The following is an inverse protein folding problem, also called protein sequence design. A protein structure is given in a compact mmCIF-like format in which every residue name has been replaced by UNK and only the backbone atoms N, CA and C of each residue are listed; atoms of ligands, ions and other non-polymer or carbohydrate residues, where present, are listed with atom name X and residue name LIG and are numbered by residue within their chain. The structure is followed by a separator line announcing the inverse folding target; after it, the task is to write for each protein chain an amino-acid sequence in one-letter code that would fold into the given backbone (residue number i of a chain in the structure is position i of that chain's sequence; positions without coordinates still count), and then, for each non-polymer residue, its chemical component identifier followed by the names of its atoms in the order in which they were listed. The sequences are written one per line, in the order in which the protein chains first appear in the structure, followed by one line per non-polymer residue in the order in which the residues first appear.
data_IF_296270951835
#
_entry.id   IF_296270951835
#
_cell.length_a   1.000
_cell.length_b   1.000
_cell.length_c   1.000
_cell.angle_alpha   90.00
_cell.angle_beta   90.00
_cell.angle_gamma   90.00
#
_symmetry.space_group_name_H-M   'P 1'
#
loop_
_entity.id
_entity.type
_entity.pdbx_description
1 polymer ?
#
# COMPACT_ATOMS: atom_id res chain seq x y z
N UNK A 1 13.98 -0.93 -14.33
CA UNK A 1 13.87 -0.57 -12.88
C UNK A 1 14.43 -1.98 -12.24
N UNK A 2 15.17 -2.13 -11.56
CA UNK A 2 15.49 -3.34 -10.38
C UNK A 2 15.51 -3.21 -9.33
N UNK A 3 14.14 -2.28 -8.66
CA UNK A 3 14.23 -2.75 -6.99
C UNK A 3 12.66 -3.13 -6.67
N UNK A 4 13.00 -3.32 -5.92
CA UNK A 4 12.03 -4.45 -4.99
C UNK A 4 11.20 -3.98 -3.74
N UNK A 5 11.71 -2.66 -3.25
CA UNK A 5 11.56 -1.52 -2.12
C UNK A 5 10.03 -0.66 -2.77
N UNK A 6 8.84 -1.54 -3.34
CA UNK A 6 7.92 -0.69 -2.95
C UNK A 6 7.11 -0.39 -2.11
N UNK A 7 6.52 1.12 -2.16
CA UNK A 7 5.82 1.57 -1.05
C UNK A 7 4.24 1.57 -1.41
N UNK A 8 2.60 1.04 -1.25
CA UNK A 8 1.70 1.56 -1.74
C UNK A 8 0.77 1.95 -0.37
N UNK A 9 -0.01 3.20 -0.58
CA UNK A 9 -0.66 3.75 0.08
C UNK A 9 -1.50 3.85 -0.36
N UNK A 10 -3.33 3.41 0.49
CA UNK A 10 -5.00 3.30 0.45
C UNK A 10 -4.97 4.43 1.37
N UNK A 11 -5.49 5.55 1.48
CA UNK A 11 -6.30 7.06 2.19
C UNK A 11 -7.56 5.80 2.80
N UNK A 12 -8.24 6.60 3.74
CA UNK A 12 -9.38 5.98 4.17
C UNK A 12 -10.43 6.97 3.43
N UNK A 13 -11.25 7.11 3.48
CA UNK A 13 -12.55 7.53 3.05
C UNK A 13 -12.92 8.62 4.45
N UNK A 14 -13.02 9.97 3.99
CA UNK A 14 -13.56 11.29 5.11
C UNK A 14 -14.67 10.87 6.17
N UNK A 15 -15.63 9.92 5.43
CA UNK A 15 -16.29 8.84 6.80
C UNK A 15 -16.39 8.52 7.45
N UNK A 16 -14.70 7.83 7.40
CA UNK A 16 -14.46 6.90 8.38
C UNK A 16 -14.37 7.43 10.29
N UNK A 17 -14.60 6.77 10.39
CA UNK A 17 -14.77 6.87 12.31
C UNK A 17 -13.78 6.68 13.11
N UNK A 18 -12.33 6.17 12.83
CA UNK A 18 -11.58 5.30 13.79
C UNK A 18 -9.99 6.46 14.46
N UNK A 19 -9.99 5.85 15.14
CA UNK A 19 -9.08 6.61 15.92
C UNK A 19 -7.78 5.34 15.87
N UNK A 20 -6.26 6.03 15.44
CA UNK A 20 -5.10 5.42 15.54
C UNK A 20 -4.84 4.14 16.66
N UNK A 21 -5.16 4.80 17.64
CA UNK A 21 -5.28 3.52 19.03
C UNK A 21 -5.92 2.37 18.63
N UNK A 22 -6.73 1.82 17.96
CA UNK A 22 -7.57 1.27 17.28
C UNK A 22 -7.22 0.20 16.77
N UNK A 23 -6.06 0.55 15.99
CA UNK A 23 -5.30 -0.72 14.97
C UNK A 23 -4.50 -1.55 15.91
N UNK A 24 -3.98 -0.86 17.13
CA UNK A 24 -3.03 -1.95 17.75
C UNK A 24 -3.77 -3.46 18.68
N UNK A 25 -4.54 -3.40 19.18
CA UNK A 25 -5.17 -4.24 19.47
C UNK A 25 -5.54 -5.29 18.47
N UNK A 26 -6.07 -4.18 16.66
CA UNK A 26 -6.51 -5.55 15.85
C UNK A 26 -5.39 -6.14 15.41
N UNK A 27 -4.16 -5.24 15.33
CA UNK A 27 -2.63 -6.08 14.68
C UNK A 27 -2.08 -6.74 15.53
N UNK A 28 -2.24 -6.81 17.09
CA UNK A 28 -1.87 -8.13 18.13
C UNK A 28 -2.98 -9.49 17.28
N UNK A 29 -4.44 -8.78 17.68
CA UNK A 29 -4.82 -10.05 16.96
C UNK A 29 -4.19 -10.49 15.55
N UNK A 30 -4.18 -10.30 14.19
CA UNK A 30 -3.60 -10.56 12.98
C UNK A 30 -2.12 -11.13 13.50
N UNK A 31 -1.37 -10.94 14.46
CA UNK A 31 0.07 -11.54 14.93
C UNK A 31 -0.50 -13.12 15.79
N UNK A 32 -1.43 -13.03 16.48
CA UNK A 32 -1.68 -14.04 16.90
C UNK A 32 -2.46 -15.19 16.02
N UNK A 33 -3.31 -14.45 15.41
CA UNK A 33 -4.18 -15.46 13.96
C UNK A 33 -3.55 -15.73 12.59
N UNK A 34 -2.19 -14.91 12.72
CA UNK A 34 -1.40 -14.83 11.16
C UNK A 34 -2.46 -14.66 9.81
N UNK A 35 -3.36 -13.48 10.02
CA UNK A 35 -4.19 -12.99 9.07
C UNK A 35 -3.10 -12.71 7.95
N UNK A 36 -2.25 -12.56 7.70
CA UNK A 36 -1.32 -11.71 6.37
C UNK A 36 -0.50 -13.50 6.32
N UNK A 37 -0.01 -12.77 4.46
CA UNK A 37 0.24 -14.42 4.31
C UNK A 37 2.13 -14.17 4.80
N UNK A 38 2.64 -12.66 5.05
CA UNK A 38 3.70 -12.68 5.68
C UNK A 38 3.71 -13.00 6.80
N UNK A 39 5.18 -13.51 7.76
CA UNK A 39 5.44 -13.38 8.92
C UNK A 39 5.35 -12.31 9.75
N UNK A 40 3.99 -12.46 10.65
CA UNK A 40 3.80 -10.79 11.63
C UNK A 40 4.68 -11.38 12.46
N UNK A 41 5.64 -10.60 13.31
CA UNK A 41 6.10 -10.24 14.07
C UNK A 41 6.22 -9.24 15.27
N UNK A 42 5.64 -7.89 15.32
CA UNK A 42 5.53 -7.33 16.32
C UNK A 42 4.86 -5.95 15.86
N UNK A 43 4.29 -4.87 16.87
CA UNK A 43 3.08 -3.66 17.03
C UNK A 43 4.58 -2.88 17.55
N UNK A 44 4.81 -1.65 16.58
CA UNK A 44 5.32 -0.28 17.20
C UNK A 44 4.50 0.67 16.78
N UNK A 45 4.45 1.46 18.26
CA UNK A 45 3.78 2.83 17.81
C UNK A 45 4.15 3.91 18.03
N UNK A 46 4.38 4.76 17.10
CA UNK A 46 5.03 6.06 16.61
C UNK A 46 4.10 7.58 16.62
N UNK A 47 2.59 7.13 17.57
CA UNK A 47 1.80 8.09 17.27
C UNK A 47 2.92 9.43 18.41
N UNK A 48 3.38 9.37 19.53
CA UNK A 48 4.04 10.41 19.71
C UNK A 48 5.44 10.72 19.04
N UNK A 49 5.77 10.23 17.76
CA UNK A 49 6.97 11.08 17.09
C UNK A 49 6.08 12.22 16.09
N UNK A 50 6.44 13.30 15.77
CA UNK A 50 5.77 14.17 14.91
C UNK A 50 6.22 13.87 13.66
N UNK A 51 4.90 13.46 12.75
CA UNK A 51 5.07 12.92 11.31
C UNK A 51 5.64 11.67 10.98
N UNK A 52 5.64 10.78 12.36
CA UNK A 52 5.78 9.41 12.38
C UNK A 52 4.86 9.01 11.93
N UNK A 53 5.29 7.76 11.80
CA UNK A 53 4.84 6.52 10.77
C UNK A 53 2.81 5.99 11.30
N UNK A 54 3.09 6.48 12.82
CA UNK A 54 1.64 6.21 13.09
C UNK A 54 1.46 4.59 14.11
N UNK A 55 0.76 3.93 13.16
CA UNK A 55 0.98 2.43 14.35
C UNK A 55 1.61 1.60 13.08
N UNK A 56 2.48 0.57 13.38
CA UNK A 56 3.39 -0.23 12.31
C UNK A 56 2.88 -1.50 12.58
N UNK A 57 2.40 -2.57 12.35
CA UNK A 57 2.76 -3.78 11.71
C UNK A 57 3.85 -4.33 11.27
N UNK A 58 4.81 -4.49 12.29
CA UNK A 58 6.35 -5.26 11.25
C UNK A 58 6.14 -7.12 10.75
N UNK A 59 6.47 -6.49 10.08
CA UNK A 59 6.18 -8.13 9.48
C UNK A 59 7.90 -8.37 9.04
N UNK A 60 8.25 -9.43 8.19
CA UNK A 60 9.26 -10.27 8.06
C UNK A 60 9.92 -9.81 6.81
N UNK A 61 9.20 -9.71 5.94
CA UNK A 61 9.53 -9.37 4.59
C UNK A 61 8.88 -7.44 4.37
N UNK A 62 8.19 -7.10 4.69
CA UNK A 62 7.03 -5.78 4.70
C UNK A 62 6.99 -4.92 6.39
N UNK A 63 6.28 -3.91 5.96
CA UNK A 63 5.73 -3.51 7.14
C UNK A 63 4.01 -3.41 6.54
N UNK A 64 3.41 -2.74 7.43
CA UNK A 64 1.91 -2.33 7.20
C UNK A 64 2.00 -1.40 7.89
N UNK A 65 1.56 0.03 8.01
CA UNK A 65 1.27 0.78 8.75
C UNK A 65 -0.21 2.29 8.36
N UNK A 66 -0.21 1.97 9.76
CA UNK A 66 -1.34 2.72 9.59
C UNK A 66 -1.19 4.52 9.62
N UNK A 67 -1.01 4.90 8.64
CA UNK A 67 -0.11 6.21 7.99
C UNK A 67 -0.60 7.70 8.44
N UNK A 68 -0.14 8.82 9.16
CA UNK A 68 -0.93 9.95 8.58
C UNK A 68 0.15 10.57 7.85
N UNK A 69 1.27 10.36 7.37
CA UNK A 69 2.22 11.16 6.32
C UNK A 69 1.36 11.47 5.19
N UNK A 70 1.72 12.53 4.44
CA UNK A 70 0.81 13.16 3.53
C UNK A 70 -0.36 13.61 3.81
N UNK A 71 -0.94 13.91 5.46
CA UNK A 71 -1.72 15.00 6.33
C UNK A 71 -2.94 14.02 5.57
N UNK A 72 -3.11 12.81 5.02
CA UNK A 72 -4.04 12.34 5.71
C UNK A 72 -3.94 10.76 5.90
N UNK A 73 -4.79 10.09 6.85
CA UNK A 73 -4.55 8.31 7.28
C UNK A 73 -4.69 7.97 6.20
N UNK A 74 -4.19 6.93 6.05
CA UNK A 74 -4.04 5.36 4.88
C UNK A 74 -3.73 4.48 5.63
N UNK A 75 -3.55 3.39 4.89
CA UNK A 75 -2.69 1.55 5.14
C UNK A 75 -1.34 1.97 4.02
N UNK A 76 -0.31 2.12 4.63
CA UNK A 76 0.92 1.72 3.95
C UNK A 76 1.57 0.56 3.72
N UNK A 77 1.87 0.16 2.41
CA UNK A 77 2.12 -1.37 3.28
C UNK A 77 3.59 -0.93 2.08
N UNK A 78 4.59 -1.31 2.93
CA UNK A 78 6.04 -0.96 2.67
C UNK A 78 7.13 -1.98 2.68
N UNK A 79 7.13 -2.62 1.58
CA UNK A 79 8.36 -4.01 0.98
C UNK A 79 9.37 -3.63 1.27
N UNK A 80 9.95 -4.17 2.10
CA UNK A 80 11.63 -4.58 2.65
C UNK A 80 12.38 -5.27 1.63
N UNK A 81 12.02 -6.35 1.86
CA UNK A 81 12.97 -7.72 1.05
C UNK A 81 12.43 -8.23 -0.03
N UNK A 82 12.95 -8.87 -1.08
CA UNK A 82 12.26 -9.72 -2.01
C UNK A 82 11.65 -11.10 -1.15
N UNK A 83 10.28 -11.15 -1.57
CA UNK A 83 9.35 -12.39 -0.89
C UNK A 83 10.62 -13.76 -1.09
N UNK A 84 10.69 -14.86 0.22
CA UNK A 84 11.18 -15.62 -0.18
C UNK A 84 11.32 -16.60 -1.57
N UNK A 85 12.05 -16.94 -1.96
CA UNK A 85 11.80 -17.67 -3.40
C UNK A 85 11.15 -18.81 -3.71
N UNK A 86 10.97 -19.77 -2.39
CA UNK A 86 9.80 -20.89 -2.21
C UNK A 86 8.56 -20.17 -1.85
N UNK A 87 7.84 -19.15 -2.10
CA UNK A 87 6.75 -18.92 -1.99
C UNK A 87 6.05 -18.05 -3.48
N UNK A 88 7.19 -17.20 -4.14
CA UNK A 88 6.88 -16.74 -5.19
C UNK A 88 7.54 -17.08 -6.27
N UNK A 89 7.98 -17.31 -7.60
CA UNK A 89 8.99 -16.79 -8.75
C UNK A 89 8.71 -15.83 -9.19
N UNK A 90 8.51 -14.51 -8.50
CA UNK A 90 8.84 -12.70 -8.50
C UNK A 90 9.84 -12.63 -9.52
N UNK A 91 9.84 -12.32 -10.75
CA UNK A 91 11.09 -12.67 -11.22
C UNK A 91 10.87 -10.83 -12.33
N UNK A 92 9.45 -10.60 -12.77
CA UNK A 92 9.37 -9.10 -12.87
C UNK A 92 8.91 -8.16 -12.70
N UNK A 93 8.88 -6.54 -13.15
CA UNK A 93 8.01 -5.46 -12.24
C UNK A 93 7.07 -5.49 -11.78
N UNK A 94 6.16 -6.26 -13.00
CA UNK A 94 4.92 -6.01 -12.55
C UNK A 94 4.24 -7.18 -12.07
N UNK A 95 4.80 -7.91 -12.11
CA UNK A 95 4.46 -9.49 -10.92
C UNK A 95 5.19 -8.89 -9.29
N UNK A 96 6.24 -7.92 -9.41
CA UNK A 96 6.14 -7.46 -7.88
C UNK A 96 5.06 -6.44 -7.80
N UNK A 97 4.75 -5.39 -8.73
CA UNK A 97 3.79 -4.71 -8.48
C UNK A 97 2.76 -5.36 -8.09
N UNK A 98 1.87 -5.90 -8.99
CA UNK A 98 0.80 -6.67 -8.62
C UNK A 98 0.49 -7.40 -7.24
N UNK A 99 1.94 -8.05 -6.76
CA UNK A 99 2.07 -8.53 -5.24
C UNK A 99 1.66 -7.32 -4.30
N UNK A 100 2.57 -6.26 -4.39
CA UNK A 100 2.25 -5.16 -3.77
C UNK A 100 0.82 -4.98 -3.35
N UNK A 101 0.33 -4.63 -4.63
CA UNK A 101 -1.60 -4.21 -4.67
C UNK A 101 -2.59 -5.36 -4.05
N UNK A 102 -1.81 -6.31 -4.25
CA UNK A 102 -2.46 -7.42 -3.69
C UNK A 102 -2.50 -7.75 -2.14
N UNK A 103 -1.14 -7.44 -1.63
CA UNK A 103 -1.26 -7.88 0.07
C UNK A 103 -1.67 -5.97 0.31
N UNK A 104 -1.55 -5.32 -0.02
CA UNK A 104 -2.44 -4.06 0.16
C UNK A 104 -3.47 -4.00 0.61
N UNK A 105 -4.19 -4.37 -0.53
CA UNK A 105 -5.77 -4.43 -1.17
C UNK A 105 -6.40 -5.61 -0.20
N UNK A 106 -5.49 -6.94 0.08
CA UNK A 106 -5.84 -8.15 1.37
C UNK A 106 -5.94 -7.20 2.63
N UNK A 107 -4.76 -6.42 3.18
CA UNK A 107 -4.79 -6.04 4.51
C UNK A 107 -5.84 -4.85 4.52
N UNK A 108 -6.02 -4.03 3.71
CA UNK A 108 -7.71 -3.20 3.45
C UNK A 108 -8.59 -3.83 3.65
N UNK A 109 -8.72 -4.73 3.08
CA UNK A 109 -10.09 -5.78 2.47
C UNK A 109 -10.37 -6.48 4.34
N UNK A 110 -9.17 -6.78 5.26
CA UNK A 110 -9.33 -7.17 6.68
C UNK A 110 -9.62 -6.23 7.77
N UNK A 111 -9.10 -5.28 7.02
CA UNK A 111 -9.47 -4.28 8.24
C UNK A 111 -10.50 -3.85 8.39
N UNK A 112 -11.20 -3.53 7.08
CA UNK A 112 -12.61 -3.28 6.90
C UNK A 112 -13.70 -4.23 7.32
N UNK A 113 -13.14 -5.41 7.01
CA UNK A 113 -13.78 -6.80 8.01
C UNK A 113 -13.76 -7.29 8.89
N UNK A 114 -13.02 -6.39 10.00
CA UNK A 114 -12.28 -6.60 11.19
C UNK A 114 -13.62 -6.28 12.11
N UNK A 115 -14.26 -7.06 12.86
CA UNK A 115 -15.22 -6.82 13.77
C UNK A 115 -15.28 -5.49 14.77
N UNK A 116 -14.12 -4.80 15.30
CA UNK A 116 -13.66 -3.79 16.09
C UNK A 116 -14.18 -2.52 15.14
N UNK A 117 -13.76 -2.40 13.77
CA UNK A 117 -13.13 -1.43 12.76
C UNK A 117 -14.51 -1.22 11.44
N UNK A 118 -15.58 -2.72 11.98
CA UNK A 118 -16.44 -2.91 10.88
C UNK A 118 -17.83 -2.08 10.81
N UNK A 119 -17.88 -1.15 9.44
CA UNK A 119 -18.79 -0.24 9.64
C UNK A 119 -18.41 1.25 9.86
N UNK A 120 -17.67 1.42 10.40
CA UNK A 120 -16.27 1.91 10.54
C UNK A 120 -15.51 2.91 9.84
N UNK A 121 -14.87 2.08 8.79
CA UNK A 121 -13.37 1.77 8.79
C UNK A 121 -13.90 2.00 6.97
N UNK A 122 -13.63 2.55 6.02
CA UNK A 122 -13.64 1.77 4.88
C UNK A 122 -12.30 2.98 3.87
N UNK A 123 -11.89 2.23 2.75
CA UNK A 123 -10.44 2.42 2.12
C UNK A 123 -11.59 2.92 0.94
N UNK A 124 -10.84 4.14 0.21
CA UNK A 124 -10.94 4.86 -1.04
C UNK A 124 -10.20 4.02 -2.25
N UNK A 125 -10.36 3.26 -3.14
CA UNK A 125 -9.93 2.58 -4.15
C UNK A 125 -9.34 3.81 -5.66
N UNK A 126 -10.12 5.04 -4.81
CA UNK A 126 -9.75 5.93 -6.10
C UNK A 126 -8.34 6.96 -6.34
N UNK A 127 -7.83 6.67 -5.10
CA UNK A 127 -6.74 7.73 -4.68
C UNK A 127 -5.63 6.88 -3.97
N UNK A 128 -4.53 6.57 -4.54
CA UNK A 128 -3.23 5.75 -4.10
C UNK A 128 -2.22 6.32 -4.45
N UNK A 129 -1.05 6.07 -3.47
CA UNK A 129 0.35 6.79 -3.90
C UNK A 129 1.26 5.62 -3.80
N UNK A 130 1.82 5.64 -4.91
CA UNK A 130 3.17 4.24 -4.95
C UNK A 130 4.48 5.00 -5.05
N UNK A 131 5.20 4.60 -4.26
CA UNK A 131 6.61 5.19 -4.04
C UNK A 131 7.73 4.02 -4.28
N UNK A 132 8.79 4.15 -4.83
CA UNK A 132 10.06 3.50 -4.84
C UNK A 132 10.92 4.00 -3.65
N UNK A 133 11.07 3.01 -2.25
CA UNK A 133 11.85 3.63 -1.44
C UNK A 133 13.27 2.93 -1.87
N UNK A 134 13.86 3.19 -3.00
CA UNK A 134 15.00 2.52 -3.41
C UNK A 134 16.06 3.52 -4.11
N UNK A 135 16.42 5.02 -3.60
CA UNK A 135 16.93 5.75 -4.37
C UNK A 135 17.97 5.76 -5.46
N UNK A 136 18.76 4.17 -5.02
CA UNK A 136 19.78 4.40 -5.95
C UNK A 136 19.85 3.72 -7.32
N UNK A 137 18.63 2.75 -7.15
CA UNK A 137 17.97 1.48 -8.11
C UNK A 137 16.80 2.68 -8.80
N UNK A 138 15.98 3.50 -7.79
CA UNK A 138 14.92 4.20 -8.36
C UNK A 138 14.97 5.72 -8.48
N UNK A 139 15.86 6.46 -8.59
CA UNK A 139 15.86 8.00 -8.45
C UNK A 139 14.47 8.55 -8.80
N UNK A 140 14.23 9.70 -7.92
CA UNK A 140 13.24 10.57 -8.93
C UNK A 140 13.58 11.20 -9.77
N UNK A 141 13.68 10.72 -10.82
CA UNK A 141 13.75 11.81 -12.32
C UNK A 141 12.66 10.98 -13.64
N UNK A 142 12.26 12.06 -14.39
CA UNK A 142 11.64 11.93 -15.23
C UNK A 142 11.87 10.64 -16.14
N UNK A 143 12.81 10.27 -16.27
CA UNK A 143 13.30 8.74 -17.02
C UNK A 143 12.90 7.85 -16.38
N UNK A 144 13.37 7.43 -14.59
CA UNK A 144 12.47 6.67 -13.93
C UNK A 144 11.07 6.47 -13.83
N UNK A 145 10.27 7.83 -14.05
CA UNK A 145 8.74 7.58 -13.53
C UNK A 145 8.31 7.05 -15.29
N UNK A 146 9.12 7.60 -16.16
CA UNK A 146 8.35 6.65 -17.71
C UNK A 146 8.76 5.89 -17.25
N UNK A 147 9.56 4.59 -17.51
CA UNK A 147 10.00 3.60 -17.05
C UNK A 147 8.97 3.16 -16.19
N UNK A 148 8.44 3.70 -14.75
CA UNK A 148 8.00 2.73 -13.86
C UNK A 148 6.19 3.04 -14.25
N UNK A 149 6.19 4.12 -15.35
CA UNK A 149 4.84 4.02 -15.72
C UNK A 149 4.43 3.22 -16.45
N UNK A 150 5.16 2.47 -17.33
CA UNK A 150 5.18 1.46 -18.50
C UNK A 150 5.04 0.18 -17.82
N UNK A 151 5.75 0.11 -16.94
CA UNK A 151 5.23 -1.19 -15.84
C UNK A 151 3.78 -0.96 -15.12
N UNK A 152 3.57 -0.03 -14.69
CA UNK A 152 1.70 0.21 -14.24
C UNK A 152 0.97 0.28 -15.19
N UNK A 153 1.07 0.67 -16.17
CA UNK A 153 -0.14 0.55 -17.29
C UNK A 153 -0.62 -0.42 -17.02
N UNK A 154 -0.38 -1.60 -17.59
CA UNK A 154 -1.29 -3.18 -17.85
C UNK A 154 -1.67 -3.21 -16.62
N UNK A 155 -1.23 -3.05 -15.30
CA UNK A 155 -2.06 -3.83 -14.24
C UNK A 155 -3.37 -2.58 -13.64
N UNK A 156 -2.94 -0.99 -13.76
CA UNK A 156 -3.81 -0.01 -14.08
C UNK A 156 -5.13 -0.22 -14.72
N UNK A 157 -4.66 -0.32 -16.12
CA UNK A 157 -5.80 -1.28 -17.02
C UNK A 157 -6.95 -2.57 -16.49
N UNK A 158 -6.18 -3.23 -15.87
CA UNK A 158 -6.63 -4.48 -14.96
C UNK A 158 -7.78 -4.37 -13.71
N UNK A 159 -6.88 -3.26 -13.34
CA UNK A 159 -7.42 -2.58 -12.04
C UNK A 159 -9.47 -1.92 -12.05
N UNK A 160 -8.20 -1.13 -13.01
CA UNK A 160 -9.91 -0.01 -13.51
C UNK A 160 -10.01 0.11 -15.36
N UNK A 161 -10.69 -0.96 -15.65
CA UNK A 161 -11.26 -1.20 -16.38
C UNK A 161 -12.03 -0.09 -17.39
N UNK A 162 -12.07 0.65 -18.31
CA UNK A 162 -12.54 1.64 -18.91
C UNK A 162 -12.78 2.88 -17.93
N UNK A 163 -12.04 3.12 -17.29
CA UNK A 163 -11.62 4.63 -16.65
C UNK A 163 -10.41 5.34 -17.24
N UNK A 164 -10.81 6.16 -16.74
CA UNK A 164 -9.76 6.80 -17.01
C UNK A 164 -8.42 7.23 -15.72
N UNK A 165 -7.52 6.64 -15.71
CA UNK A 165 -6.40 6.93 -14.81
C UNK A 165 -5.73 8.09 -14.84
N UNK A 166 -5.37 9.08 -14.25
CA UNK A 166 -4.24 9.45 -13.84
C UNK A 166 -3.12 9.25 -13.13
N UNK A 167 -1.87 9.49 -13.79
CA UNK A 167 -1.00 9.09 -13.19
C UNK A 167 0.43 10.30 -12.91
N UNK A 168 -0.19 10.74 -11.52
CA UNK A 168 1.10 12.22 -11.14
C UNK A 168 2.35 11.88 -10.94
N UNK A 169 3.66 12.62 -11.69
CA UNK A 169 4.62 12.31 -10.97
C UNK A 169 5.08 13.37 -9.77
N UNK A 170 5.04 13.36 -8.41
CA UNK A 170 5.02 13.94 -7.49
C UNK A 170 6.54 14.00 -7.12
N UNK A 171 6.79 15.61 -7.49
CA UNK A 171 8.27 15.84 -7.47
C UNK A 171 8.97 17.02 -6.37
N UNK A 172 7.77 17.29 -5.79
CA UNK A 172 8.27 17.72 -4.27
C UNK A 172 8.46 16.99 -3.44
N UNK A 173 8.39 15.83 -3.01
CA UNK A 173 9.38 15.06 -2.73
C UNK A 173 11.01 14.50 -3.09
N UNK A 174 11.38 15.50 -3.05
CA UNK A 174 12.72 15.23 -4.00
C UNK A 174 14.00 13.94 -3.63
N UNK A 175 13.08 13.33 -2.56
CA UNK A 175 14.10 11.64 -1.83
C UNK A 175 14.23 10.17 -2.33
N UNK A 176 12.26 9.97 -2.69
CA UNK A 176 12.02 9.51 -3.48
C UNK A 176 11.05 9.61 -4.86
N UNK A 177 11.19 8.34 -5.28
CA UNK A 177 10.07 8.33 -6.99
C UNK A 177 8.60 8.21 -6.33
N UNK A 178 8.19 9.24 -6.09
CA UNK A 178 6.68 8.83 -5.79
C UNK A 178 5.27 9.67 -7.10
N UNK A 179 4.48 8.66 -7.20
CA UNK A 179 3.21 8.79 -7.99
C UNK A 179 2.13 8.46 -7.33
N UNK A 180 1.62 9.65 -7.70
CA UNK A 180 0.11 9.43 -7.45
C UNK A 180 -0.79 8.98 -8.48
N UNK A 181 -1.58 8.16 -7.82
CA UNK A 181 -2.53 7.59 -9.08
C UNK A 181 -3.86 7.94 -8.51
N UNK A 182 -4.95 8.75 -9.58
CA UNK A 182 -6.31 8.63 -9.23
C UNK A 182 -7.11 8.23 -10.37
N UNK A 183 -8.50 8.07 -9.83
CA UNK A 183 -9.32 7.70 -10.78
C UNK A 183 -10.55 8.41 -10.50
N UNK A 184 -11.70 8.58 -11.12
CA UNK A 184 -13.24 9.14 -10.92
C UNK A 184 -13.90 8.72 -10.25
N UNK A 185 -14.06 6.86 -10.55
CA UNK A 185 -14.91 6.50 -10.01
C UNK A 185 -14.54 5.62 -8.99
N UNK A 186 -14.69 5.38 -7.87
CA UNK A 186 -13.80 4.75 -6.46
C UNK A 186 -14.37 3.88 -6.24
N UNK A 187 -13.78 2.56 -6.75
CA UNK A 187 -14.28 1.03 -6.63
C UNK A 187 -13.84 0.79 -5.23
N UNK A 188 -14.47 -0.38 -4.48
CA UNK A 188 -13.78 -0.81 -3.49
C UNK A 188 -12.94 -1.76 -3.83
N UNK A 189 -12.53 -2.35 -2.59
CA UNK A 189 -11.20 -3.13 -2.18
C UNK A 189 -11.62 -4.09 -3.19
N UNK A 190 -12.68 -5.05 -2.56
CA UNK A 190 -13.10 -6.30 -2.82
C UNK A 190 -13.11 -6.24 -4.55
N UNK A 191 -13.66 -5.49 -5.19
CA UNK A 191 -14.09 -5.32 -6.76
C UNK A 191 -12.39 -4.97 -7.12
N UNK A 192 -11.03 -4.29 -6.31
CA UNK A 192 -10.23 -4.24 -6.72
C UNK A 192 -9.34 -5.80 -6.33
N UNK A 193 -9.41 -6.53 -5.51
CA UNK A 193 -9.33 -7.56 -5.42
C UNK A 193 -9.75 -8.43 -6.42
N UNK A 194 -10.63 -8.62 -6.70
CA UNK A 194 -11.48 -9.42 -7.65
C UNK A 194 -10.79 -9.16 -8.86
N UNK A 195 -10.89 -8.09 -9.69
CA UNK A 195 -9.69 -7.78 -10.74
C UNK A 195 -7.96 -8.09 -10.84
N UNK A 196 -7.81 -7.99 -9.69
CA UNK A 196 -6.21 -8.54 -9.71
C UNK A 196 -6.47 -9.89 -9.47
N UNK A 197 -6.55 -10.94 -9.29
CA UNK A 197 -7.05 -12.49 -9.22
C UNK A 197 -6.68 -13.13 -10.55
#
# INVERSE_FOLDING_TARGET
MDTVKYELKLFLDDASDVELEEFIPVFHDWIQTQQLAELLIDVADYRHVPQGPGIVLIAHDAHYVMDLTDARLGLLYSRRRETHPSRCAIQSVEDRLRSVWHCTLTACQRLEAHPVLHGRLQFQGNELLLRCNDRLRAPNTTAAYDELCQHLEPLLATLYPGQRVEVEHIRENTSRLTVAIKVPEPPDVDALLTRLA
#
